data_IF_311037620028
#
_entry.id   IF_311037620028
#
_cell.length_a   1.000
_cell.length_b   1.000
_cell.length_c   1.000
_cell.angle_alpha   90.00
_cell.angle_beta   90.00
_cell.angle_gamma   90.00
#
_symmetry.space_group_name_H-M   'P 1'
#
loop_
_entity.id
_entity.type
_entity.pdbx_description
1 polymer ?
#
# COMPACT_ATOMS: atom_id res chain seq x y z
N UNK A 1 33.19 12.22 -58.71
CA UNK A 1 33.34 12.93 -57.41
C UNK A 1 31.94 12.70 -56.87
N UNK A 2 31.15 12.18 -57.04
CA UNK A 2 29.36 11.84 -55.89
C UNK A 2 29.12 10.93 -55.35
N UNK A 3 30.39 10.37 -55.03
CA UNK A 3 29.99 8.53 -53.76
C UNK A 3 30.61 8.66 -52.68
N UNK A 4 30.85 9.88 -52.46
CA UNK A 4 31.33 10.35 -50.71
C UNK A 4 30.18 11.26 -50.24
N UNK A 5 29.41 11.66 -51.05
CA UNK A 5 28.03 12.41 -50.02
C UNK A 5 26.73 11.63 -49.46
N UNK A 6 26.50 10.38 -49.86
CA UNK A 6 25.49 9.49 -49.11
C UNK A 6 26.16 8.76 -47.92
N UNK A 7 27.31 8.93 -47.91
CA UNK A 7 27.96 8.34 -46.55
C UNK A 7 27.87 8.80 -45.06
N UNK A 8 27.17 10.40 -45.29
CA UNK A 8 27.20 10.96 -43.91
C UNK A 8 25.70 11.54 -43.57
N UNK A 9 25.13 10.71 -44.40
CA UNK A 9 23.03 10.98 -44.31
C UNK A 9 22.67 9.54 -43.41
N UNK A 10 23.41 8.67 -43.02
CA UNK A 10 22.53 7.64 -42.16
C UNK A 10 23.15 7.52 -41.10
N UNK A 11 23.46 8.26 -40.25
CA UNK A 11 23.74 7.99 -38.61
C UNK A 11 22.95 9.06 -37.58
N UNK A 12 22.24 9.80 -38.28
CA UNK A 12 20.97 10.61 -37.15
C UNK A 12 19.85 9.67 -37.29
N UNK A 13 19.59 9.32 -36.08
CA UNK A 13 18.14 8.72 -35.10
C UNK A 13 18.38 7.17 -35.00
N UNK A 14 19.10 7.67 -34.20
CA UNK A 14 18.57 6.64 -32.31
C UNK A 14 19.32 7.36 -31.26
N UNK A 15 18.68 8.62 -31.48
CA UNK A 15 18.06 8.99 -30.35
C UNK A 15 16.95 8.43 -29.98
N UNK A 16 17.09 6.70 -28.99
CA UNK A 16 16.06 6.38 -28.36
C UNK A 16 15.40 7.29 -27.20
N UNK A 17 14.65 7.96 -27.54
CA UNK A 17 13.87 8.39 -25.90
C UNK A 17 13.61 7.62 -24.81
N UNK A 18 14.67 7.35 -24.47
CA UNK A 18 14.09 6.78 -22.85
C UNK A 18 13.50 7.48 -22.10
N UNK A 19 12.90 6.84 -21.57
CA UNK A 19 11.95 7.66 -20.74
C UNK A 19 12.81 7.94 -19.54
N UNK A 20 12.90 9.05 -18.45
CA UNK A 20 13.13 9.17 -17.83
C UNK A 20 12.63 9.85 -16.62
N UNK A 21 12.69 9.84 -15.05
CA UNK A 21 12.16 10.37 -14.20
C UNK A 21 13.18 11.09 -13.48
N UNK A 22 12.72 12.16 -13.03
CA UNK A 22 13.36 12.55 -11.53
C UNK A 22 12.85 13.27 -10.43
N UNK A 23 13.10 12.83 -9.38
CA UNK A 23 12.44 12.43 -8.14
C UNK A 23 13.27 13.72 -7.64
N UNK A 24 12.05 14.59 -6.98
CA UNK A 24 13.28 15.37 -6.22
C UNK A 24 12.58 15.62 -4.21
N UNK A 25 13.24 15.12 -3.46
CA UNK A 25 12.13 15.27 -2.10
C UNK A 25 12.68 16.12 -0.75
N UNK A 26 12.15 16.18 -0.15
CA UNK A 26 12.16 16.93 1.05
C UNK A 26 11.59 16.39 2.11
N UNK A 27 12.64 16.82 3.15
CA UNK A 27 11.39 15.71 4.83
C UNK A 27 12.28 16.84 5.68
N UNK A 28 11.23 16.77 6.80
CA UNK A 28 11.65 17.63 7.89
C UNK A 28 11.72 17.05 9.47
N UNK A 29 11.49 15.51 8.66
CA UNK A 29 11.36 13.95 9.73
C UNK A 29 12.88 13.90 10.22
N UNK A 30 13.07 13.56 11.20
CA UNK A 30 14.50 13.84 11.69
C UNK A 30 14.88 12.57 11.54
N UNK A 31 14.17 11.55 11.49
CA UNK A 31 14.69 10.36 11.57
C UNK A 31 14.78 9.64 10.10
N UNK A 32 14.30 10.34 8.86
CA UNK A 32 14.55 10.70 7.84
C UNK A 32 16.08 11.03 7.58
N UNK A 33 16.77 11.83 8.34
CA UNK A 33 18.36 12.22 7.64
C UNK A 33 19.03 11.36 8.20
N UNK A 34 20.28 10.91 7.09
CA UNK A 34 20.98 10.02 7.56
C UNK A 34 20.45 8.42 6.76
N UNK A 35 19.43 8.29 6.76
CA UNK A 35 19.09 7.05 6.23
C UNK A 35 18.94 6.84 4.81
N UNK A 36 18.78 5.55 4.32
CA UNK A 36 18.93 4.96 3.00
C UNK A 36 17.64 4.88 2.44
N UNK A 37 16.85 5.62 1.20
CA UNK A 37 15.76 5.42 0.96
C UNK A 37 15.78 4.44 -0.54
N UNK A 38 14.97 3.65 -0.80
CA UNK A 38 14.92 2.25 -1.68
C UNK A 38 13.56 3.45 -2.71
N UNK A 39 13.80 3.20 -3.78
CA UNK A 39 12.86 3.56 -4.67
C UNK A 39 12.45 1.70 -5.42
N UNK A 40 10.76 1.31 -5.16
CA UNK A 40 10.72 -0.24 -5.36
C UNK A 40 9.55 0.11 -6.28
N UNK A 41 9.30 -0.61 -7.92
CA UNK A 41 8.35 -0.62 -8.61
C UNK A 41 7.62 -2.33 -8.28
N UNK A 42 6.25 -2.25 -8.44
CA UNK A 42 5.73 -3.49 -8.17
C UNK A 42 5.61 -3.87 -9.68
N UNK A 43 6.35 -5.22 -9.59
CA UNK A 43 6.57 -5.95 -10.59
C UNK A 43 6.22 -7.52 -10.46
N UNK A 44 5.57 -8.33 -11.26
CA UNK A 44 5.03 -9.51 -11.22
C UNK A 44 4.44 -9.73 -9.56
N UNK A 45 3.54 -8.91 -8.79
CA UNK A 45 3.23 -9.00 -7.62
C UNK A 45 4.06 -8.50 -6.27
N UNK A 46 5.50 -8.38 -6.77
CA UNK A 46 6.42 -8.28 -5.50
C UNK A 46 6.99 -6.78 -6.05
N UNK A 47 7.85 -6.33 -4.86
CA UNK A 47 8.39 -4.74 -4.83
C UNK A 47 9.82 -5.70 -5.35
N UNK A 48 10.33 -4.74 -6.37
CA UNK A 48 11.64 -4.71 -6.99
C UNK A 48 12.37 -3.33 -6.83
N UNK A 49 13.69 -3.33 -6.15
CA UNK A 49 14.44 -2.06 -6.54
C UNK A 49 14.74 -1.58 -7.45
N UNK A 50 14.58 -0.50 -7.34
CA UNK A 50 15.04 0.65 -9.44
C UNK A 50 15.71 1.37 -8.79
N UNK A 51 15.85 2.24 -7.63
CA UNK A 51 17.26 2.83 -7.06
C UNK A 51 17.18 2.87 -5.99
N UNK A 52 18.13 3.65 -5.42
CA UNK A 52 18.21 4.11 -3.45
C UNK A 52 19.40 5.45 -4.41
N UNK A 53 18.87 5.96 -2.75
CA UNK A 53 19.49 7.48 -2.52
C UNK A 53 19.69 7.50 -0.73
N UNK A 54 20.68 8.53 0.06
CA UNK A 54 21.22 8.43 0.95
C UNK A 54 19.70 10.16 1.09
N UNK A 55 19.31 10.41 2.44
CA UNK A 55 18.81 11.42 3.03
C UNK A 55 19.68 12.58 3.31
N UNK A 56 20.46 13.62 2.91
CA UNK A 56 21.39 14.33 3.60
C UNK A 56 20.18 15.75 3.36
N UNK A 57 20.41 16.54 4.97
CA UNK A 57 20.17 17.38 5.34
C UNK A 57 18.56 17.25 4.88
N UNK A 58 17.74 16.63 4.82
CA UNK A 58 16.77 16.11 4.79
C UNK A 58 15.72 16.30 3.17
N UNK A 59 16.91 15.89 2.99
CA UNK A 59 16.93 16.25 1.11
C UNK A 59 16.86 14.65 0.51
N UNK A 60 16.66 14.22 -0.77
CA UNK A 60 17.25 13.37 -1.39
C UNK A 60 16.34 13.40 -2.74
N UNK A 61 17.19 12.35 -3.82
CA UNK A 61 16.98 12.66 -5.29
C UNK A 61 16.88 11.30 -5.72
N UNK A 62 16.22 10.57 -6.50
CA UNK A 62 16.09 9.79 -7.45
C UNK A 62 16.38 10.39 -8.92
N UNK A 63 16.96 9.48 -9.57
CA UNK A 63 16.73 9.46 -11.29
C UNK A 63 17.05 8.68 -11.95
N UNK A 64 16.66 8.80 -13.51
CA UNK A 64 17.12 7.37 -13.91
C UNK A 64 15.74 7.08 -14.98
N UNK A 65 16.05 5.82 -15.73
CA UNK A 65 15.32 5.79 -16.85
C UNK A 65 14.24 4.37 -16.72
N UNK A 66 13.34 4.50 -16.98
CA UNK A 66 12.35 2.87 -17.18
C UNK A 66 11.83 2.95 -18.56
N UNK A 67 11.20 1.79 -18.36
CA UNK A 67 10.69 1.14 -19.65
C UNK A 67 9.13 1.50 -20.07
N UNK A 68 8.60 1.65 -18.53
CA UNK A 68 6.60 1.54 -18.56
C UNK A 68 6.27 2.17 -17.72
N UNK A 69 5.50 2.90 -17.52
CA UNK A 69 4.79 3.82 -16.19
C UNK A 69 4.33 2.80 -15.37
N UNK A 70 4.89 2.66 -14.04
CA UNK A 70 4.30 1.62 -12.95
C UNK A 70 4.00 2.23 -11.69
N UNK A 71 3.82 1.33 -11.10
CA UNK A 71 3.04 1.84 -9.64
C UNK A 71 4.35 1.44 -8.72
N UNK A 72 4.89 2.55 -7.96
CA UNK A 72 6.57 2.46 -7.42
C UNK A 72 6.12 2.87 -5.47
N UNK A 73 7.12 2.50 -4.92
CA UNK A 73 6.83 2.92 -3.34
C UNK A 73 8.45 3.46 -3.05
N UNK A 74 8.78 4.58 -2.23
CA UNK A 74 9.57 4.94 -1.23
C UNK A 74 9.76 4.02 -0.23
N UNK A 75 10.63 3.12 -0.11
CA UNK A 75 10.92 1.93 1.20
C UNK A 75 12.24 2.73 2.15
N UNK A 76 11.47 2.90 3.53
CA UNK A 76 13.15 2.43 4.63
C UNK A 76 13.15 1.73 4.82
N UNK A 77 14.22 1.08 5.08
CA UNK A 77 14.56 -0.69 4.95
C UNK A 77 13.36 -1.13 4.69
N UNK A 78 12.38 -2.30 5.45
CA UNK A 78 11.81 -2.83 4.64
C UNK A 78 9.85 -2.30 4.67
N UNK A 79 9.88 -1.29 5.18
CA UNK A 79 8.41 -0.48 5.20
C UNK A 79 8.35 0.62 3.95
N UNK A 80 7.07 0.42 3.67
CA UNK A 80 6.92 1.38 2.44
C UNK A 80 6.20 2.77 2.95
N UNK A 81 6.93 4.39 2.89
CA UNK A 81 6.96 5.06 3.27
C UNK A 81 6.56 5.80 2.83
N UNK A 82 6.03 6.06 0.95
CA UNK A 82 5.28 6.82 0.07
C UNK A 82 4.69 5.87 -1.23
N UNK A 83 3.40 5.55 -1.26
CA UNK A 83 3.58 5.28 -3.06
C UNK A 83 3.42 6.30 -3.90
N UNK A 84 3.92 6.00 -5.00
CA UNK A 84 3.68 7.07 -6.24
C UNK A 84 3.54 6.46 -7.08
N UNK A 85 3.47 7.18 -8.66
CA UNK A 85 3.54 6.56 -10.21
C UNK A 85 5.03 7.10 -10.44
N UNK A 86 6.02 6.00 -10.87
CA UNK A 86 7.11 5.89 -11.63
C UNK A 86 6.78 6.79 -12.96
N UNK A 87 6.57 7.74 -13.31
CA UNK A 87 6.44 8.05 -15.15
C UNK A 87 7.40 9.32 -15.18
N UNK A 88 7.28 9.70 -16.47
CA UNK A 88 8.23 10.77 -17.09
C UNK A 88 8.06 12.11 -16.86
N UNK A 89 9.40 12.77 -16.01
CA UNK A 89 9.09 13.95 -15.50
C UNK A 89 10.02 14.19 -14.37
N UNK A 90 8.97 15.94 -13.53
CA UNK A 90 9.57 16.29 -12.44
C UNK A 90 8.54 15.67 -11.23
N UNK A 91 9.27 14.62 -10.78
CA UNK A 91 8.07 14.35 -9.19
C UNK A 91 8.91 15.23 -8.21
N UNK A 92 7.76 15.66 -7.20
CA UNK A 92 8.33 16.42 -6.40
C UNK A 92 7.39 15.81 -5.27
N UNK A 93 8.64 15.16 -3.97
CA UNK A 93 7.83 14.14 -2.74
C UNK A 93 8.03 15.37 -1.70
N UNK A 94 7.20 15.40 -0.59
CA UNK A 94 7.16 16.03 0.77
C UNK A 94 6.78 15.33 1.78
N UNK A 95 7.82 15.02 3.04
CA UNK A 95 7.46 14.08 4.29
C UNK A 95 7.56 14.88 4.94
N UNK A 96 6.56 15.15 5.72
CA UNK A 96 6.19 15.96 6.61
C UNK A 96 5.94 14.87 7.77
N UNK A 97 5.96 15.49 9.07
CA UNK A 97 5.63 14.76 10.63
C UNK A 97 4.28 14.66 10.40
N UNK A 98 3.38 15.43 9.88
CA UNK A 98 1.86 15.51 9.96
C UNK A 98 1.01 15.02 8.32
N UNK A 99 2.15 15.46 7.18
CA UNK A 99 1.71 15.56 6.20
C UNK A 99 2.68 14.82 4.84
N UNK A 100 1.90 13.92 4.31
CA UNK A 100 3.17 13.45 3.04
C UNK A 100 2.25 13.61 1.86
N UNK A 101 3.09 14.23 0.79
CA UNK A 101 2.43 15.10 -1.03
C UNK A 101 3.51 14.42 -1.76
N UNK A 102 2.73 14.10 -2.29
CA UNK A 102 3.66 13.63 -4.58
C UNK A 102 3.35 14.18 -5.12
N UNK A 103 3.76 14.72 -6.34
CA UNK A 103 2.82 15.59 -7.24
C UNK A 103 4.19 16.17 -8.21
N UNK A 104 3.69 16.67 -8.94
CA UNK A 104 4.07 17.37 -10.52
C UNK A 104 4.38 16.57 -11.81
N UNK A 105 3.79 15.78 -11.43
CA UNK A 105 3.44 14.42 -13.01
C UNK A 105 1.97 14.77 -12.84
N UNK A 106 1.18 14.23 -13.68
CA UNK A 106 0.07 14.24 -13.92
C UNK A 106 -0.34 12.72 -12.83
N UNK A 107 -0.15 11.64 -13.46
CA UNK A 107 -0.56 10.49 -12.63
C UNK A 107 -0.59 10.55 -11.16
N UNK A 108 0.55 10.93 -10.59
CA UNK A 108 1.23 11.32 -9.15
C UNK A 108 -0.10 12.38 -8.63
N UNK A 109 -0.17 13.65 -9.13
CA UNK A 109 -1.04 14.26 -8.89
C UNK A 109 -2.71 13.87 -8.96
N UNK A 110 -2.93 13.15 -9.83
CA UNK A 110 -4.37 12.21 -9.58
C UNK A 110 -4.37 11.49 -8.03
N UNK A 111 -3.23 10.88 -8.24
CA UNK A 111 -3.14 9.60 -6.92
C UNK A 111 -3.26 10.32 -5.42
N UNK A 112 -2.23 11.47 -5.62
CA UNK A 112 -2.62 12.39 -4.28
C UNK A 112 -3.67 13.13 -4.15
N UNK A 113 -4.32 12.96 -4.78
CA UNK A 113 -5.60 13.73 -4.65
C UNK A 113 -6.48 12.46 -4.04
N UNK A 114 -6.32 11.50 -4.67
CA UNK A 114 -7.25 10.48 -3.94
C UNK A 114 -7.12 10.06 -2.32
N UNK A 115 -5.97 9.66 -2.16
CA UNK A 115 -5.18 9.35 -1.04
C UNK A 115 -5.42 10.47 -0.13
N UNK A 116 -5.48 12.13 -0.49
CA UNK A 116 -6.02 12.84 -0.15
C UNK A 116 -7.89 13.00 0.97
N UNK A 117 -8.17 12.24 0.07
CA UNK A 117 -9.52 12.29 0.65
C UNK A 117 -10.14 11.14 1.14
N UNK A 118 -9.21 10.20 0.22
CA UNK A 118 -9.35 8.87 1.23
C UNK A 118 -8.66 8.60 2.92
N UNK A 119 -7.60 9.05 3.00
CA UNK A 119 -7.38 9.38 4.22
C UNK A 119 -8.26 10.09 5.28
N UNK A 120 -8.59 11.41 4.66
CA UNK A 120 -9.86 11.63 5.22
C UNK A 120 -10.95 11.31 5.94
N UNK A 121 -11.30 10.73 4.64
CA UNK A 121 -12.88 9.68 5.65
C UNK A 121 -12.00 8.92 6.65
N UNK A 122 -11.49 8.16 6.16
CA UNK A 122 -10.25 7.56 7.46
C UNK A 122 -10.01 7.90 8.75
N UNK A 123 -9.82 9.26 8.55
CA UNK A 123 -9.71 9.82 9.61
C UNK A 123 -10.76 10.22 10.70
N UNK A 124 -11.91 10.53 9.53
CA UNK A 124 -13.46 10.75 9.87
C UNK A 124 -13.68 9.71 10.35
N UNK A 125 -13.56 8.44 9.97
CA UNK A 125 -14.28 6.69 10.90
C UNK A 125 -13.73 7.13 12.19
N UNK A 126 -12.07 7.09 12.19
CA UNK A 126 -11.52 7.49 13.25
C UNK A 126 -11.48 8.00 14.90
N UNK A 127 -12.32 9.54 14.29
CA UNK A 127 -13.44 10.37 15.19
C UNK A 127 -14.41 9.56 15.75
N UNK A 128 -14.89 8.81 15.13
CA UNK A 128 -16.22 8.08 15.67
C UNK A 128 -15.93 7.46 17.03
N UNK A 129 -14.19 6.88 16.95
CA UNK A 129 -14.24 5.88 18.36
C UNK A 129 -13.85 7.31 19.33
N UNK A 130 -13.52 8.16 19.10
CA UNK A 130 -13.25 9.39 20.01
C UNK A 130 -14.35 9.83 20.38
N UNK A 131 -15.75 9.96 19.80
CA UNK A 131 -16.51 10.21 20.11
C UNK A 131 -17.62 9.57 21.03
N UNK A 132 -17.27 8.17 20.59
CA UNK A 132 -18.33 6.98 21.46
C UNK A 132 -17.15 7.00 22.99
N UNK A 133 -16.07 7.29 22.71
CA UNK A 133 -15.35 6.92 24.24
C UNK A 133 -15.76 8.12 25.02
N UNK A 134 -15.51 9.57 24.37
CA UNK A 134 -16.46 10.88 25.17
C UNK A 134 -17.39 10.38 25.70
N UNK A 135 -18.75 10.17 24.80
CA UNK A 135 -20.03 9.85 25.31
C UNK A 135 -20.23 9.04 26.80
N UNK A 136 -19.05 8.01 26.75
CA UNK A 136 -18.80 7.33 28.06
C UNK A 136 -18.96 8.01 29.39
N UNK A 137 -17.54 8.65 28.61
CA UNK A 137 -17.19 9.63 30.09
C UNK A 137 -18.27 10.46 30.19
N UNK A 138 -18.87 11.55 29.96
CA UNK A 138 -20.01 12.45 29.77
C UNK A 138 -20.91 11.49 30.29
N UNK A 139 -21.21 10.06 30.23
CA UNK A 139 -22.22 9.72 30.80
C UNK A 139 -23.28 9.70 30.15
N UNK A 140 -23.17 10.07 28.63
CA UNK A 140 -24.45 10.27 27.93
C UNK A 140 -25.44 8.90 27.60
N UNK A 141 -26.68 9.32 27.00
CA UNK A 141 -27.21 7.90 26.69
C UNK A 141 -26.81 7.10 25.70
N UNK A 142 -25.84 6.17 26.25
CA UNK A 142 -24.80 5.39 25.06
C UNK A 142 -26.12 4.16 23.99
N UNK A 143 -27.29 4.26 23.92
CA UNK A 143 -28.52 3.66 23.07
C UNK A 143 -28.38 4.61 22.05
N UNK A 144 -28.79 5.93 22.17
CA UNK A 144 -28.73 6.78 21.46
C UNK A 144 -27.71 7.48 20.03
N UNK A 145 -26.41 7.42 21.15
CA UNK A 145 -25.10 7.57 20.99
C UNK A 145 -25.00 6.27 19.70
N UNK A 146 -24.66 5.17 20.30
CA UNK A 146 -24.68 4.25 19.35
C UNK A 146 -25.64 4.24 17.97
N UNK A 147 -26.46 4.45 18.05
CA UNK A 147 -27.27 3.99 16.88
C UNK A 147 -26.88 5.63 15.91
N UNK A 148 -26.19 6.89 16.37
CA UNK A 148 -26.04 7.81 15.51
C UNK A 148 -24.64 7.02 14.84
N UNK A 149 -23.81 7.21 16.00
CA UNK A 149 -22.46 6.91 15.56
C UNK A 149 -22.47 5.59 14.05
N UNK A 150 -23.50 4.13 14.23
CA UNK A 150 -23.96 3.66 13.41
C UNK A 150 -24.18 3.87 12.07
N UNK A 151 -24.88 5.10 12.03
CA UNK A 151 -25.15 5.75 10.90
C UNK A 151 -24.53 6.41 10.34
N UNK A 152 -23.50 7.16 11.13
CA UNK A 152 -22.61 8.05 10.52
C UNK A 152 -21.25 6.99 9.71
N UNK A 153 -21.21 5.95 10.83
CA UNK A 153 -19.87 4.45 10.29
C UNK A 153 -20.41 4.19 9.19
N UNK A 154 -21.81 3.86 9.00
CA UNK A 154 -22.43 3.69 7.12
C UNK A 154 -21.77 4.34 6.61
N UNK A 155 -22.46 5.77 6.54
CA UNK A 155 -22.88 7.02 5.54
C UNK A 155 -20.90 7.13 5.44
N UNK A 156 -19.88 6.98 6.45
CA UNK A 156 -18.38 7.10 5.61
C UNK A 156 -17.95 6.08 4.87
N UNK A 157 -18.70 4.79 5.41
CA UNK A 157 -18.21 3.64 4.55
C UNK A 157 -18.87 3.38 2.90
N UNK A 158 -20.12 4.22 2.97
CA UNK A 158 -20.50 3.81 1.76
C UNK A 158 -19.55 5.05 0.71
N UNK A 159 -19.44 6.02 1.56
CA UNK A 159 -18.26 7.38 1.19
C UNK A 159 -17.07 7.31 0.38
N UNK A 160 -16.17 5.67 1.54
CA UNK A 160 -15.10 4.95 1.05
C UNK A 160 -15.51 4.09 -0.22
N UNK A 161 -16.56 3.14 -0.28
CA UNK A 161 -16.38 2.20 -1.38
C UNK A 161 -16.94 3.12 -2.77
N UNK A 162 -17.16 4.42 -2.66
CA UNK A 162 -17.48 5.26 -3.85
C UNK A 162 -16.57 5.80 -3.90
N UNK A 163 -15.73 6.29 -3.05
CA UNK A 163 -14.60 7.16 -3.97
C UNK A 163 -13.75 5.86 -4.48
N UNK A 164 -13.35 4.84 -3.71
CA UNK A 164 -12.48 3.66 -4.54
C UNK A 164 -13.00 3.33 -5.55
N UNK A 165 -14.99 2.83 -5.88
CA UNK A 165 -14.92 2.23 -7.05
C UNK A 165 -15.34 3.52 -8.37
N UNK A 166 -15.34 4.79 -7.77
CA UNK A 166 -15.40 6.02 -8.98
C UNK A 166 -13.69 6.40 -9.74
N UNK A 167 -12.88 6.10 -8.64
CA UNK A 167 -12.00 6.13 -9.09
C UNK A 167 -10.73 5.10 -10.07
N UNK A 168 -11.28 3.74 -9.40
CA UNK A 168 -10.54 2.69 -10.36
C UNK A 168 -11.02 2.07 -11.54
N UNK A 169 -12.75 2.51 -11.37
CA UNK A 169 -13.35 2.54 -13.02
C UNK A 169 -12.88 3.65 -13.55
N UNK A 170 -12.45 4.83 -13.38
CA UNK A 170 -11.96 5.93 -13.84
C UNK A 170 -10.71 5.72 -14.48
N UNK A 171 -10.08 4.78 -14.18
CA UNK A 171 -8.65 4.14 -14.20
C UNK A 171 -8.34 2.72 -14.89
N UNK A 172 -8.96 2.66 -15.32
CA UNK A 172 -9.40 0.65 -15.85
C UNK A 172 -7.93 0.67 -16.50
N UNK A 173 -7.79 2.22 -17.39
CA UNK A 173 -6.98 1.48 -18.55
C UNK A 173 -5.17 2.07 -18.71
N UNK A 174 -5.31 2.57 -17.33
CA UNK A 174 -3.57 3.25 -16.38
C UNK A 174 -2.99 2.26 -15.10
N UNK A 175 -2.08 2.68 -14.84
CA UNK A 175 -1.52 1.92 -13.80
C UNK A 175 -2.30 2.07 -12.66
N UNK A 176 -3.02 3.40 -12.14
CA UNK A 176 -3.52 3.68 -10.85
C UNK A 176 -4.53 2.73 -10.96
N UNK A 177 -5.64 2.50 -11.70
CA UNK A 177 -6.76 1.55 -11.31
C UNK A 177 -6.11 0.31 -10.56
N UNK A 178 -5.48 -0.68 -11.34
CA UNK A 178 -5.22 -1.72 -10.94
C UNK A 178 -4.18 -1.43 -9.11
N UNK A 179 -3.15 0.11 -9.45
CA UNK A 179 -2.63 0.42 -8.23
C UNK A 179 -3.38 0.72 -6.68
N UNK A 180 -4.19 1.33 -7.05
CA UNK A 180 -5.16 1.68 -5.90
C UNK A 180 -6.22 0.11 -5.71
N UNK A 181 -6.67 -0.01 -6.76
CA UNK A 181 -7.13 -1.91 -6.05
C UNK A 181 -6.19 -2.89 -5.73
N UNK A 182 -4.71 -2.43 -5.89
CA UNK A 182 -3.90 -3.79 -4.83
C UNK A 182 -3.67 -2.82 -4.02
N UNK A 183 -3.31 -1.72 -3.62
CA UNK A 183 -3.25 -0.87 -1.89
C UNK A 183 -5.06 -1.00 -1.07
N UNK A 184 -5.92 -0.75 -1.88
CA UNK A 184 -6.98 -1.21 -0.56
C UNK A 184 -7.28 -2.61 -0.48
N UNK A 185 -7.13 -3.49 -1.10
CA UNK A 185 -7.20 -5.13 -0.69
C UNK A 185 -6.49 -5.26 0.04
N UNK A 186 -5.20 -5.42 -0.54
CA UNK A 186 -3.78 -6.36 0.15
C UNK A 186 -4.01 -6.50 1.29
N UNK A 187 -4.64 -5.56 2.15
CA UNK A 187 -4.45 -5.55 3.90
C UNK A 187 -5.69 -6.89 3.99
N UNK A 188 -6.51 -7.58 3.05
CA UNK A 188 -7.14 -8.47 3.07
C UNK A 188 -6.55 -9.66 3.38
N UNK A 189 -6.56 -10.16 4.52
CA UNK A 189 -5.84 -11.58 4.33
C UNK A 189 -6.64 -12.86 3.84
N UNK A 190 -7.90 -12.53 3.64
CA UNK A 190 -9.00 -13.34 2.89
C UNK A 190 -9.83 -12.94 1.90
N UNK A 191 -8.97 -12.56 0.50
CA UNK A 191 -9.81 -11.98 -0.53
C UNK A 191 -11.55 -12.45 -0.37
N UNK A 192 -12.54 -11.52 -0.65
CA UNK A 192 -13.71 -11.40 -0.49
C UNK A 192 -14.34 -10.81 -1.72
N UNK A 193 -15.38 -11.41 -2.19
CA UNK A 193 -16.25 -11.19 -3.48
C UNK A 193 -17.24 -9.79 -2.66
N UNK A 194 -16.72 -8.04 -2.47
CA UNK A 194 -17.83 -7.45 -1.80
C UNK A 194 -18.53 -6.70 -2.46
N UNK A 195 -19.79 -5.75 -2.73
CA UNK A 195 -20.40 -5.43 -3.60
C UNK A 195 -19.81 -4.46 -4.21
N UNK A 196 -18.49 -3.72 -3.71
CA UNK A 196 -17.93 -2.63 -4.54
C UNK A 196 -17.12 -3.20 -5.32
N UNK A 197 -16.62 -4.74 -5.37
CA UNK A 197 -15.42 -5.32 -6.10
C UNK A 197 -16.32 -5.85 -6.75
N UNK A 198 -17.74 -6.63 -6.89
CA UNK A 198 -18.25 -7.00 -7.93
C UNK A 198 -18.38 -6.02 -9.11
N UNK A 199 -19.73 -4.64 -8.34
CA UNK A 199 -19.23 -3.55 -9.17
C UNK A 199 -18.21 -3.42 -10.37
N UNK A 200 -17.03 -2.79 -9.35
CA UNK A 200 -16.03 -3.13 -10.60
C UNK A 200 -15.73 -3.99 -11.59
N UNK A 201 -15.55 -5.04 -11.13
CA UNK A 201 -15.46 -5.97 -12.19
C UNK A 201 -16.77 -5.99 -13.26
N UNK A 202 -17.83 -5.68 -12.72
CA UNK A 202 -18.97 -5.78 -13.56
C UNK A 202 -18.67 -5.00 -14.88
N UNK A 203 -18.11 -3.76 -14.72
CA UNK A 203 -17.48 -2.49 -15.76
C UNK A 203 -16.19 -2.69 -16.16
N UNK A 204 -15.23 -3.94 -15.74
CA UNK A 204 -13.99 -3.66 -15.89
C UNK A 204 -14.01 -3.83 -17.15
N UNK A 205 -12.62 -3.00 -18.06
CA UNK A 205 -12.47 -3.63 -19.14
C UNK A 205 -11.62 -4.57 -19.66
N UNK A 206 -11.22 -5.46 -20.48
CA UNK A 206 -9.86 -6.31 -20.87
C UNK A 206 -8.90 -6.51 -19.87
N UNK A 207 -7.86 -5.26 -20.61
CA UNK A 207 -7.21 -4.75 -19.72
C UNK A 207 -6.90 -4.42 -17.62
N UNK A 208 -7.80 -4.53 -17.30
CA UNK A 208 -7.66 -4.10 -15.66
C UNK A 208 -8.05 -6.06 -15.45
N UNK A 209 -8.97 -6.46 -16.24
CA UNK A 209 -9.27 -8.13 -15.47
C UNK A 209 -8.09 -8.75 -15.37
N UNK A 210 -7.29 -8.61 -16.92
CA UNK A 210 -5.91 -9.16 -17.17
C UNK A 210 -4.55 -8.68 -16.16
N UNK A 211 -4.67 -7.78 -15.54
CA UNK A 211 -3.84 -7.46 -14.27
C UNK A 211 -3.24 -8.23 -13.97
N UNK A 212 -2.04 -8.49 -13.24
CA UNK A 212 -1.59 -10.07 -12.56
C UNK A 212 -2.37 -9.73 -11.68
N UNK A 213 -2.69 -8.95 -10.09
CA UNK A 213 -3.16 -9.00 -9.10
C UNK A 213 -4.44 -8.73 -9.07
N UNK A 214 -5.21 -8.31 -9.95
CA UNK A 214 -6.30 -7.76 -9.83
C UNK A 214 -7.11 -9.46 -10.45
N UNK A 215 -6.24 -9.81 -11.29
CA UNK A 215 -6.89 -11.42 -12.01
C UNK A 215 -6.67 -12.49 -10.45
N UNK A 216 -5.60 -12.61 -9.93
CA UNK A 216 -5.19 -13.42 -8.64
C UNK A 216 -5.97 -13.09 -7.45
N UNK A 217 -6.00 -11.83 -7.07
CA UNK A 217 -7.30 -11.70 -6.24
C UNK A 217 -8.90 -12.17 -6.49
N UNK A 218 -9.33 -11.68 -7.84
CA UNK A 218 -10.48 -11.71 -7.73
C UNK A 218 -10.87 -13.45 -7.91
N UNK A 219 -9.83 -14.35 -8.46
CA UNK A 219 -9.75 -15.70 -8.63
C UNK A 219 -10.06 -16.07 -6.99
N UNK A 220 -9.24 -15.76 -6.49
CA UNK A 220 -8.91 -15.93 -4.98
C UNK A 220 -10.11 -15.56 -4.27
N UNK A 221 -10.56 -14.53 -4.51
CA UNK A 221 -12.44 -14.04 -4.02
C UNK A 221 -13.21 -15.30 -3.75
N UNK A 222 -13.28 -15.49 -5.33
CA UNK A 222 -14.38 -16.50 -5.86
C UNK A 222 -13.97 -17.96 -5.29
N UNK A 223 -13.09 -18.35 -5.27
CA UNK A 223 -12.70 -19.71 -4.26
C UNK A 223 -13.22 -19.79 -2.98
N UNK A 224 -12.72 -18.52 -1.95
CA UNK A 224 -13.10 -18.26 -1.04
C UNK A 224 -14.87 -18.46 -0.41
N UNK A 225 -15.63 -17.89 -1.62
CA UNK A 225 -16.65 -17.78 -1.61
C UNK A 225 -17.38 -18.96 -1.70
N UNK A 226 -17.16 -19.65 -3.11
CA UNK A 226 -17.46 -20.68 -2.88
C UNK A 226 -17.49 -22.06 -1.89
N UNK A 227 -16.23 -21.74 -0.83
CA UNK A 227 -15.77 -22.54 -0.13
C UNK A 227 -17.01 -22.17 1.45
N UNK A 228 -16.91 -20.60 1.28
CA UNK A 228 -17.87 -20.39 2.48
C UNK A 228 -19.12 -20.79 2.38
N UNK A 229 -19.65 -21.05 0.66
CA UNK A 229 -20.80 -21.54 0.31
C UNK A 229 -21.22 -22.92 0.52
N UNK A 230 -20.11 -23.78 0.84
CA UNK A 230 -19.94 -25.04 0.83
C UNK A 230 -19.72 -25.84 -0.29
N UNK A 231 -19.78 -25.55 -1.55
CA UNK A 231 -19.64 -25.63 -2.94
C UNK A 231 -18.26 -25.81 -3.26
N UNK A 232 -17.31 -25.90 -2.35
CA UNK A 232 -15.27 -26.25 -2.79
C UNK A 232 -15.56 -27.15 -0.98
N UNK A 233 -14.68 -27.87 -0.85
CA UNK A 233 -14.00 -28.18 0.22
C UNK A 233 -12.64 -27.19 0.52
N UNK A 234 -12.45 -26.55 1.36
CA UNK A 234 -11.26 -25.85 2.50
C UNK A 234 -10.13 -26.43 1.85
N UNK A 235 -9.12 -26.01 0.91
CA UNK A 235 -7.84 -26.40 0.49
C UNK A 235 -7.36 -26.97 2.79
N UNK A 236 -7.18 -28.41 2.64
CA UNK A 236 -6.32 -28.71 3.96
C UNK A 236 -5.28 -28.30 4.37
N UNK A 237 -5.48 -27.32 5.11
CA UNK A 237 -3.73 -27.18 5.80
C UNK A 237 -3.23 -28.82 5.86
N UNK A 238 -1.69 -28.79 5.02
CA UNK A 238 -0.96 -29.52 5.50
C UNK A 238 -0.60 -29.39 6.27
N UNK A 239 -0.60 -29.57 7.36
CA UNK A 239 -0.04 -30.14 9.08
C UNK A 239 1.32 -30.52 8.27
N UNK A 240 2.45 -29.63 8.86
CA UNK A 240 4.16 -29.78 8.67
C UNK A 240 3.64 -31.16 9.47
N UNK A 241 4.04 -32.52 9.37
CA UNK A 241 4.57 -33.74 9.43
C UNK A 241 5.78 -33.64 10.53
N UNK A 242 5.94 -32.63 11.33
CA UNK A 242 6.91 -32.95 12.85
C UNK A 242 6.27 -34.17 13.75
N UNK A 243 6.71 -35.45 13.34
CA UNK A 243 6.98 -36.22 14.09
C UNK A 243 6.76 -36.16 15.88
N UNK A 244 5.70 -36.13 16.61
CA UNK A 244 5.76 -35.80 18.29
C UNK A 244 7.55 -35.85 19.22
N UNK A 245 7.68 -34.48 18.86
CA UNK A 245 8.92 -34.41 19.39
C UNK A 245 8.09 -34.49 21.24
N UNK A 246 8.34 -35.70 21.65
CA UNK A 246 8.21 -35.37 23.43
C UNK A 246 7.99 -34.30 23.85
N UNK A 247 7.02 -33.94 24.60
CA UNK A 247 7.13 -32.35 24.91
C UNK A 247 8.15 -32.98 26.34
N UNK A 248 9.22 -31.88 26.66
CA UNK A 248 9.91 -31.85 27.71
C UNK A 248 8.85 -30.95 29.20
N UNK A 249 8.78 -31.27 30.00
CA UNK A 249 7.56 -30.75 30.73
C UNK A 249 8.02 -29.53 31.28
N UNK A 250 6.76 -28.37 30.72
CA UNK A 250 7.00 -27.16 30.53
C UNK A 250 7.20 -26.70 31.99
N UNK A 251 8.16 -26.09 32.56
CA UNK A 251 8.28 -25.31 34.13
C UNK A 251 6.95 -23.90 33.47
N UNK A 252 6.11 -23.81 34.77
CA UNK A 252 5.62 -22.85 34.68
C UNK A 252 6.18 -21.18 34.70
N UNK A 253 5.82 -20.40 34.26
CA UNK A 253 6.28 -19.43 34.26
C UNK A 253 6.23 -18.56 36.29
N UNK A 254 7.66 -17.85 36.50
CA UNK A 254 7.65 -17.49 37.42
C UNK A 254 6.49 -16.67 37.92
N UNK A 255 5.70 -16.90 39.23
CA UNK A 255 4.85 -15.56 39.48
C UNK A 255 5.76 -14.61 39.77
N UNK A 256 4.59 -13.58 39.87
CA UNK A 256 5.17 -12.06 40.23
C UNK A 256 5.59 -11.91 41.49
N UNK A 257 5.33 -12.66 42.32
CA UNK A 257 6.01 -12.82 43.60
C UNK A 257 7.47 -13.49 43.93
N UNK A 258 7.43 -14.06 43.20
CA UNK A 258 9.09 -14.81 43.13
C UNK A 258 10.16 -14.12 42.01
N UNK A 259 10.03 -13.13 41.28
CA UNK A 259 10.41 -12.39 41.04
C UNK A 259 11.01 -11.01 42.10
N UNK A 260 10.49 -10.87 43.74
CA UNK A 260 10.61 -10.03 44.42
C UNK A 260 12.09 -10.26 45.58
N UNK A 261 11.97 -11.96 45.12
CA UNK A 261 12.90 -12.10 46.52
C UNK A 261 14.65 -11.99 46.14
N UNK A 262 15.15 -10.66 46.92
CA UNK A 262 16.42 -10.24 46.92
C UNK A 262 17.27 -11.29 46.77
N UNK A 263 18.40 -11.85 46.06
CA UNK A 263 19.41 -12.68 45.67
C UNK A 263 20.35 -12.06 46.86
N UNK A 264 20.51 -13.48 48.10
CA UNK A 264 21.55 -13.48 48.70
C UNK A 264 22.92 -13.50 48.08
N UNK A 265 24.10 -12.82 48.52
CA UNK A 265 25.48 -12.67 47.91
C UNK A 265 25.89 -13.87 48.50
N UNK A 266 26.19 -15.57 47.77
CA UNK A 266 27.03 -16.36 48.15
C UNK A 266 28.37 -15.86 48.17
N UNK A 267 29.23 -15.88 49.74
CA UNK A 267 30.72 -15.58 49.58
C UNK A 267 31.72 -17.18 49.46
N UNK A 268 32.60 -16.97 48.42
CA UNK A 268 34.02 -17.39 48.25
C UNK A 268 34.15 -17.14 47.04
#
# INVERSE_FOLDING_TARGET
MNKLFYALISTLALASCANTYNIQGSSNVSNLDGRMLYLKVVKDNDFKNVDSCDVVHGQFHFNGTFDSVRMASIFMDDESVLPLVLEGGDIHIKIDNTQQSVGGTPLNDELFKFFNRWNQLRSEQLELVHKHDQAIMDGSDMDVVIRQLNAESMRLSELEDSLVTNFVTENFDNVLGPGVFMMVTSGNVYPQLTPWIEDIMSKATDKFKNDAYVKDYYQKAQENEEIMNGLREAPQATQPTTAPAQMAPVTPAPTPNELAAPTTPTAK
#
